data_IF_498490626586
#
_entry.id   IF_498490626586
#
_cell.length_a   1.000
_cell.length_b   1.000
_cell.length_c   1.000
_cell.angle_alpha   90.00
_cell.angle_beta   90.00
_cell.angle_gamma   90.00
#
_symmetry.space_group_name_H-M   'P 1'
#
loop_
_entity.id
_entity.type
_entity.pdbx_description
1 polymer ?
#
# COMPACT_ATOMS: atom_id res chain seq x y z
N UNK A 1 0.88 0.71 18.51
CA UNK A 1 1.24 0.25 17.43
C UNK A 1 1.11 -1.40 17.28
N UNK A 2 1.69 -1.96 18.61
CA UNK A 2 1.49 -4.07 18.45
C UNK A 2 0.17 -3.95 19.09
N UNK A 3 -0.63 -3.33 19.32
CA UNK A 3 -2.35 -3.51 20.24
C UNK A 3 -2.70 -3.90 19.12
N UNK A 4 -3.52 -3.59 17.94
CA UNK A 4 -4.25 -3.97 17.11
C UNK A 4 -3.77 -5.48 16.13
N UNK A 5 -2.68 -5.99 16.22
CA UNK A 5 -2.16 -7.12 15.73
C UNK A 5 -2.27 -7.82 16.77
N UNK A 6 -2.12 -7.70 17.79
CA UNK A 6 -2.24 -9.07 19.18
C UNK A 6 -3.85 -8.91 19.33
N UNK A 7 -4.80 -8.38 18.99
CA UNK A 7 -6.38 -8.52 19.10
C UNK A 7 -6.54 -9.16 18.01
N UNK A 8 -5.97 -9.03 17.00
CA UNK A 8 -6.80 -10.09 15.63
C UNK A 8 -5.83 -11.44 15.84
N UNK A 9 -4.96 -11.52 15.82
CA UNK A 9 -4.14 -12.72 16.13
C UNK A 9 -4.68 -13.50 17.12
N UNK A 10 -5.09 -12.51 18.80
CA UNK A 10 -5.87 -13.71 19.73
C UNK A 10 -7.31 -14.25 19.32
N UNK A 11 -7.62 -13.05 18.54
CA UNK A 11 -9.18 -13.83 17.82
C UNK A 11 -9.09 -15.07 17.27
N UNK A 12 -8.34 -15.31 16.10
CA UNK A 12 -7.83 -16.22 14.94
C UNK A 12 -7.69 -17.34 15.83
N UNK A 13 -6.65 -17.38 17.16
CA UNK A 13 -6.14 -18.42 18.05
C UNK A 13 -7.26 -19.13 18.94
N UNK A 14 -8.11 -18.30 19.31
CA UNK A 14 -9.52 -18.31 20.76
C UNK A 14 -10.13 -19.08 19.55
N UNK A 15 -10.92 -18.96 18.08
CA UNK A 15 -11.90 -19.33 17.63
C UNK A 15 -11.36 -20.81 16.89
N UNK A 16 -10.29 -20.79 16.82
CA UNK A 16 -10.16 -21.71 16.21
C UNK A 16 -9.55 -23.31 16.82
N UNK A 17 -9.41 -22.77 18.01
CA UNK A 17 -8.84 -23.94 19.13
C UNK A 17 -10.01 -24.77 19.80
N UNK A 18 -11.31 -23.62 19.88
CA UNK A 18 -12.62 -23.98 20.47
C UNK A 18 -13.35 -24.88 19.23
N UNK A 19 -13.21 -25.39 18.22
CA UNK A 19 -13.63 -25.71 17.12
C UNK A 19 -13.53 -27.09 16.67
N UNK A 20 -11.98 -27.26 17.48
CA UNK A 20 -11.31 -28.45 16.87
C UNK A 20 -11.38 -29.45 17.81
N UNK A 21 -12.21 -29.15 18.80
CA UNK A 21 -12.40 -30.29 20.14
C UNK A 21 -13.26 -31.05 20.48
N UNK A 22 -14.61 -30.71 19.52
CA UNK A 22 -15.86 -31.29 19.16
C UNK A 22 -15.55 -32.76 18.49
N UNK A 23 -15.72 -33.62 19.07
CA UNK A 23 -15.94 -35.07 18.71
C UNK A 23 -16.45 -35.31 17.16
N UNK A 24 -16.23 -35.42 16.06
CA UNK A 24 -16.77 -35.77 14.82
C UNK A 24 -17.90 -36.77 15.12
N UNK A 25 -19.25 -36.89 14.78
CA UNK A 25 -19.95 -37.84 14.84
C UNK A 25 -19.52 -38.95 13.21
N UNK A 26 -19.35 -40.14 14.04
CA UNK A 26 -18.82 -41.37 13.00
C UNK A 26 -20.45 -41.40 12.23
N UNK A 27 -20.90 -41.00 11.20
CA UNK A 27 -21.52 -41.15 10.07
C UNK A 27 -21.07 -42.16 8.59
N UNK A 28 -20.96 -42.62 8.15
CA UNK A 28 -20.80 -43.52 7.00
C UNK A 28 -22.46 -43.26 6.16
N UNK A 29 -21.98 -42.33 5.19
CA UNK A 29 -22.11 -42.40 3.89
C UNK A 29 -21.80 -41.05 2.79
N UNK A 30 -21.57 -41.73 2.06
CA UNK A 30 -21.00 -39.92 0.63
C UNK A 30 -22.26 -39.42 0.48
N UNK A 31 -21.77 -37.98 1.06
CA UNK A 31 -22.63 -36.55 0.69
C UNK A 31 -21.78 -35.61 0.83
N UNK A 32 -21.84 -35.43 -1.03
CA UNK A 32 -21.12 -33.78 -0.96
C UNK A 32 -21.54 -32.60 -0.51
N UNK A 33 -22.91 -32.85 0.30
CA UNK A 33 -23.57 -31.93 1.12
C UNK A 33 -22.28 -31.69 2.62
N UNK A 34 -21.25 -32.34 2.75
CA UNK A 34 -20.86 -32.44 4.18
C UNK A 34 -19.53 -31.56 3.44
N UNK A 35 -19.21 -31.96 2.68
CA UNK A 35 -17.87 -31.01 1.31
C UNK A 35 -18.40 -29.23 1.52
N UNK A 36 -19.56 -28.85 1.07
CA UNK A 36 -20.01 -27.97 1.06
C UNK A 36 -19.54 -26.75 2.64
N UNK A 37 -20.45 -27.59 3.62
CA UNK A 37 -20.35 -26.97 5.05
C UNK A 37 -18.71 -26.81 5.88
N UNK A 38 -17.60 -27.65 5.43
CA UNK A 38 -16.10 -27.64 5.98
C UNK A 38 -15.79 -25.90 5.04
N UNK A 39 -16.15 -26.15 3.61
CA UNK A 39 -15.42 -25.06 3.13
C UNK A 39 -15.49 -23.55 3.24
N UNK A 40 -16.40 -23.56 4.13
CA UNK A 40 -17.02 -21.89 3.98
C UNK A 40 -16.21 -21.09 5.62
N UNK A 41 -16.42 -21.97 6.12
CA UNK A 41 -15.17 -21.14 7.78
C UNK A 41 -14.10 -21.33 7.23
N UNK A 42 -13.54 -21.63 6.23
CA UNK A 42 -11.98 -21.78 5.96
C UNK A 42 -11.82 -20.99 4.92
N UNK A 43 -12.62 -21.25 4.47
CA UNK A 43 -13.02 -19.54 2.79
C UNK A 43 -13.16 -18.37 3.44
N UNK A 44 -14.03 -18.07 4.87
CA UNK A 44 -13.99 -17.11 5.44
C UNK A 44 -12.85 -16.51 6.85
N UNK A 45 -12.45 -17.56 6.70
CA UNK A 45 -11.03 -17.15 7.61
C UNK A 45 -9.78 -16.91 6.29
N UNK A 46 -9.89 -17.58 5.61
CA UNK A 46 -8.70 -17.14 4.63
C UNK A 46 -8.70 -15.80 4.08
N UNK A 47 -10.36 -15.31 3.94
CA UNK A 47 -10.68 -13.64 3.46
C UNK A 47 -10.37 -13.05 4.24
N UNK A 48 -11.02 -13.04 5.54
CA UNK A 48 -9.77 -12.20 6.79
C UNK A 48 -8.73 -12.07 7.20
N UNK A 49 -7.79 -13.14 7.27
CA UNK A 49 -6.36 -13.09 6.86
C UNK A 49 -5.97 -12.22 5.65
N UNK A 50 -6.47 -12.48 4.39
CA UNK A 50 -6.12 -11.52 3.31
C UNK A 50 -6.58 -10.55 3.28
N UNK A 51 -7.65 -9.91 3.96
CA UNK A 51 -7.33 -8.36 4.45
C UNK A 51 -6.79 -7.87 5.25
N UNK A 52 -6.58 -8.62 6.04
CA UNK A 52 -5.53 -7.80 7.08
C UNK A 52 -3.90 -8.15 6.98
N UNK A 53 -3.61 -8.91 5.53
CA UNK A 53 -2.17 -8.47 5.13
C UNK A 53 -2.17 -7.48 3.48
N UNK A 54 -3.58 -6.94 3.15
CA UNK A 54 -3.55 -5.80 2.24
C UNK A 54 -3.59 -4.98 3.00
N UNK A 55 -4.52 -4.84 4.31
CA UNK A 55 -4.14 -3.00 5.08
C UNK A 55 -2.82 -3.12 5.58
N UNK A 56 -1.67 -3.95 6.39
CA UNK A 56 -0.62 -3.88 6.31
C UNK A 56 0.61 -3.35 5.10
N UNK A 57 -0.26 -4.03 3.73
CA UNK A 57 0.60 -3.71 2.56
C UNK A 57 0.14 -2.20 2.04
N UNK A 58 -1.08 -1.62 2.57
CA UNK A 58 -0.96 -0.37 2.52
C UNK A 58 -1.11 0.73 2.90
N UNK A 59 -0.73 0.56 4.27
CA UNK A 59 0.27 0.89 5.49
C UNK A 59 1.96 1.16 4.55
N UNK A 60 2.47 0.13 4.29
CA UNK A 60 3.94 0.20 3.85
C UNK A 60 4.06 1.13 2.50
N UNK A 61 2.66 1.20 1.98
CA UNK A 61 2.15 1.88 0.50
C UNK A 61 2.65 3.45 0.71
N UNK A 62 1.98 3.83 1.76
CA UNK A 62 1.94 5.62 2.00
C UNK A 62 3.31 5.23 2.64
N UNK A 63 3.94 4.88 3.68
CA UNK A 63 5.24 5.05 4.28
C UNK A 63 5.83 5.41 2.78
N UNK A 64 6.38 4.37 2.17
CA UNK A 64 7.34 4.47 0.85
C UNK A 64 6.94 5.18 -0.01
N UNK A 65 5.37 5.67 -0.21
CA UNK A 65 5.75 7.21 -0.93
C UNK A 65 5.56 8.29 -0.38
N UNK A 66 5.82 8.58 1.16
CA UNK A 66 6.54 9.43 1.56
C UNK A 66 8.05 9.49 1.39
N UNK A 67 8.71 8.34 1.76
CA UNK A 67 10.08 8.30 1.85
C UNK A 67 10.90 8.52 0.23
N UNK A 68 9.64 8.28 -0.49
CA UNK A 68 9.87 8.33 -2.08
C UNK A 68 10.03 10.35 -2.42
N UNK A 69 9.51 10.31 -1.85
CA UNK A 69 9.16 12.07 -1.73
C UNK A 69 10.25 12.81 -1.57
N UNK A 70 10.09 12.65 0.33
CA UNK A 70 11.28 13.35 1.05
C UNK A 70 12.69 13.52 0.62
N UNK A 71 13.48 11.49 0.45
CA UNK A 71 14.57 11.33 -0.51
C UNK A 71 14.56 12.22 -1.64
N UNK A 72 13.92 12.37 -2.49
CA UNK A 72 14.09 12.63 -4.06
C UNK A 72 13.77 14.32 -3.95
N UNK A 73 12.75 14.67 -2.77
CA UNK A 73 12.49 16.50 -2.77
C UNK A 73 14.05 17.12 -2.38
N UNK A 74 14.61 16.46 -1.57
CA UNK A 74 16.08 17.00 -0.84
C UNK A 74 16.98 17.07 -1.99
N UNK A 75 16.87 16.08 -2.84
CA UNK A 75 17.87 15.77 -3.97
C UNK A 75 18.03 17.49 -5.21
N UNK A 76 16.45 17.35 -5.43
CA UNK A 76 16.08 18.50 -6.38
C UNK A 76 16.01 20.02 -5.57
N UNK A 77 15.98 19.93 -4.25
CA UNK A 77 16.32 21.37 -3.73
C UNK A 77 17.93 21.50 -3.75
N UNK A 78 18.94 20.76 -3.81
CA UNK A 78 20.02 20.68 -3.95
C UNK A 78 20.50 20.93 -5.69
N UNK A 79 19.40 20.67 -6.54
CA UNK A 79 19.86 20.38 -7.74
C UNK A 79 19.77 22.17 -8.51
N UNK A 80 20.84 22.65 -8.99
CA UNK A 80 21.05 23.99 -9.66
C UNK A 80 20.09 24.21 -10.75
N UNK A 81 19.85 22.88 -11.70
CA UNK A 81 19.23 23.16 -12.86
C UNK A 81 17.43 23.51 -12.29
N UNK A 82 16.86 23.26 -11.55
CA UNK A 82 15.78 23.73 -10.83
C UNK A 82 16.04 25.44 -10.76
N UNK A 83 14.49 26.03 -10.61
CA UNK A 83 14.63 27.59 -10.24
C UNK A 83 13.65 27.04 -9.04
N UNK A 84 13.07 28.24 -8.30
CA UNK A 84 12.64 28.33 -6.91
C UNK A 84 11.16 28.11 -7.29
N UNK A 85 10.39 28.90 -8.40
CA UNK A 85 9.21 28.12 -8.75
C UNK A 85 8.74 27.12 -9.33
N UNK A 86 9.95 26.46 -10.01
CA UNK A 86 9.77 25.05 -10.69
C UNK A 86 9.84 24.45 -9.59
N UNK A 87 10.60 24.21 -8.40
CA UNK A 87 10.62 23.35 -6.73
C UNK A 87 9.17 23.63 -6.07
N UNK A 88 8.61 24.86 -5.95
CA UNK A 88 7.29 25.46 -5.60
C UNK A 88 6.00 24.24 -6.29
N UNK A 89 6.34 24.38 -7.25
CA UNK A 89 5.28 23.53 -8.35
C UNK A 89 5.84 21.95 -8.42
N UNK A 90 6.87 21.73 -7.93
CA UNK A 90 6.93 20.10 -7.61
C UNK A 90 6.64 19.89 -6.81
N UNK A 91 7.04 20.68 -5.23
CA UNK A 91 6.47 20.49 -3.86
C UNK A 91 5.05 20.07 -3.72
N UNK A 92 4.54 21.04 -4.35
CA UNK A 92 2.71 21.48 -4.85
C UNK A 92 2.09 19.72 -5.31
N UNK A 93 2.83 19.22 -6.40
CA UNK A 93 2.44 18.03 -7.27
C UNK A 93 2.60 16.68 -6.17
N UNK A 94 3.29 16.75 -4.99
CA UNK A 94 3.90 15.99 -4.23
C UNK A 94 2.95 15.98 -3.37
N UNK A 95 3.20 17.18 -2.76
CA UNK A 95 1.65 17.20 -1.41
C UNK A 95 0.23 16.94 -2.01
N UNK A 96 0.35 17.08 -2.93
CA UNK A 96 -1.10 16.63 -3.66
C UNK A 96 -1.47 15.16 -3.87
N UNK A 97 -0.25 14.09 -4.51
CA UNK A 97 -0.14 12.29 -4.44
C UNK A 97 -0.08 12.02 -3.21
N UNK A 98 0.25 12.73 -1.93
CA UNK A 98 0.51 12.69 -0.71
C UNK A 98 -1.00 12.40 -0.20
N UNK A 99 -1.88 13.82 0.05
CA UNK A 99 -2.24 14.03 0.66
C UNK A 99 -3.79 12.81 0.32
N UNK A 100 -3.67 12.78 -1.27
CA UNK A 100 -4.63 11.29 -1.92
C UNK A 100 -4.61 10.01 -1.20
N UNK A 101 -3.02 10.37 -0.92
CA UNK A 101 -2.63 8.27 -0.50
C UNK A 101 -3.07 8.60 0.78
N UNK A 102 -3.02 9.39 1.57
CA UNK A 102 -3.37 9.46 3.41
C UNK A 102 -4.49 9.61 3.65
N UNK A 103 -5.66 10.22 2.26
CA UNK A 103 -7.22 10.21 2.36
C UNK A 103 -7.41 8.71 2.52
N UNK A 104 -7.12 8.14 1.01
CA UNK A 104 -7.47 6.66 0.49
C UNK A 104 -6.94 5.69 1.85
N UNK A 105 -5.76 5.92 2.64
CA UNK A 105 -5.65 5.39 4.01
C UNK A 105 -6.87 5.67 5.33
N UNK A 106 -7.08 6.57 4.89
CA UNK A 106 -7.95 7.22 6.60
C UNK A 106 -9.05 6.51 6.35
N UNK A 107 -9.68 6.29 4.86
CA UNK A 107 -10.65 5.74 3.99
C UNK A 107 -10.80 4.19 4.49
N UNK A 108 -9.68 3.67 4.11
CA UNK A 108 -9.35 1.90 4.38
C UNK A 108 -9.06 1.92 5.99
N UNK A 109 -8.72 2.67 7.03
CA UNK A 109 -9.17 2.49 8.61
C UNK A 109 -10.42 3.12 8.54
N UNK A 110 -11.07 3.75 8.35
CA UNK A 110 -12.73 3.48 8.80
C UNK A 110 -13.24 2.26 8.86
N UNK A 111 -12.96 1.85 7.34
CA UNK A 111 -13.70 0.88 7.05
C UNK A 111 -13.04 -0.55 7.88
N UNK A 112 -12.42 -1.19 8.64
CA UNK A 112 -11.69 -1.45 9.16
C UNK A 112 -12.15 -1.89 10.48
N UNK A 113 -12.07 -0.01 11.20
CA UNK A 113 -12.80 0.00 12.73
C UNK A 113 -13.82 0.28 12.84
N UNK A 114 -14.91 0.07 11.67
CA UNK A 114 -16.12 0.19 11.95
C UNK A 114 -16.94 -1.08 12.28
N UNK A 115 -17.28 -1.47 13.57
CA UNK A 115 -17.92 -2.52 14.20
C UNK A 115 -19.47 -2.75 14.34
N UNK A 116 -20.25 -1.06 13.75
CA UNK A 116 -21.64 -1.00 13.39
C UNK A 116 -22.05 -1.10 11.92
N UNK A 117 -21.30 -1.30 11.17
CA UNK A 117 -21.96 -1.02 9.60
C UNK A 117 -22.42 -2.43 9.00
N UNK A 118 -23.39 -2.21 8.65
CA UNK A 118 -24.27 -3.40 7.98
C UNK A 118 -23.38 -4.21 6.79
N UNK A 119 -21.96 -3.76 6.55
CA UNK A 119 -21.26 -4.13 5.15
C UNK A 119 -21.18 -5.71 5.68
N UNK A 120 -21.12 -6.45 4.68
CA UNK A 120 -21.08 -7.62 4.55
C UNK A 120 -19.26 -7.76 4.08
N UNK A 121 -19.36 -9.23 4.87
CA UNK A 121 -17.05 -9.39 4.73
C UNK A 121 -17.05 -9.01 3.38
N UNK A 122 -17.89 -9.50 2.24
CA UNK A 122 -17.34 -9.48 0.73
C UNK A 122 -17.30 -7.82 0.41
N UNK A 123 -18.14 -7.19 0.91
CA UNK A 123 -18.06 -5.68 0.33
C UNK A 123 -17.08 -5.16 1.06
N UNK A 124 -16.18 -5.28 2.28
CA UNK A 124 -16.04 -5.10 3.60
C UNK A 124 -14.17 -5.61 2.54
N UNK A 125 -13.88 -6.52 2.09
CA UNK A 125 -12.76 -7.01 1.61
C UNK A 125 -12.46 -6.51 -0.19
N UNK A 126 -14.16 -6.07 -0.90
CA UNK A 126 -13.88 -5.49 -2.12
C UNK A 126 -13.14 -4.42 -1.76
N UNK A 127 -13.65 -3.73 -0.56
CA UNK A 127 -12.92 -1.96 -0.22
C UNK A 127 -11.69 -2.17 -0.39
N UNK A 128 -11.37 -2.69 0.64
CA UNK A 128 -9.52 -3.02 1.18
C UNK A 128 -8.79 -3.47 -0.21
N UNK A 129 -9.25 -4.35 -1.13
CA UNK A 129 -8.72 -4.44 -2.51
C UNK A 129 -8.48 -3.49 -3.32
N UNK A 130 -9.89 -2.39 -3.58
CA UNK A 130 -9.46 -1.24 -4.17
C UNK A 130 -8.81 -0.43 -3.78
N UNK A 131 -8.82 -0.11 -2.48
CA UNK A 131 -7.70 1.03 -1.95
C UNK A 131 -6.30 0.73 -2.09
N UNK A 132 -5.62 -0.45 -1.69
CA UNK A 132 -4.74 -1.46 -1.71
C UNK A 132 -4.36 -1.03 -3.44
N UNK A 133 -5.15 -1.34 -4.51
CA UNK A 133 -4.90 -0.60 -5.56
C UNK A 133 -4.91 0.05 -6.18
N UNK A 134 -5.28 0.93 -5.37
CA UNK A 134 -5.27 2.69 -5.43
C UNK A 134 -3.54 3.38 -4.95
N UNK A 135 -3.27 2.82 -4.08
CA UNK A 135 -1.97 3.23 -3.12
C UNK A 135 -1.23 2.52 -4.18
N UNK A 136 -1.26 1.29 -5.01
CA UNK A 136 -0.32 0.62 -5.61
C UNK A 136 0.06 1.45 -7.25
N UNK A 137 -1.00 2.10 -7.29
CA UNK A 137 -1.31 3.22 -8.80
C UNK A 137 -0.53 4.61 -8.04
N UNK A 138 -0.85 4.96 -6.85
CA UNK A 138 -0.28 6.22 -6.36
C UNK A 138 0.98 6.22 -6.16
N UNK A 139 2.03 5.13 -5.92
CA UNK A 139 2.90 4.86 -5.54
C UNK A 139 3.78 4.71 -7.00
N UNK A 140 3.28 4.07 -7.50
CA UNK A 140 3.79 4.18 -9.34
C UNK A 140 3.57 5.63 -10.06
N UNK A 141 2.55 6.58 -9.32
CA UNK A 141 2.45 7.66 -10.50
C UNK A 141 3.66 8.65 -9.53
N UNK A 142 3.94 8.49 -8.17
CA UNK A 142 4.95 9.10 -7.77
C UNK A 142 6.48 9.02 -7.67
N UNK A 143 6.55 7.69 -8.53
CA UNK A 143 8.04 7.47 -9.27
C UNK A 143 7.72 8.00 -10.87
N UNK A 144 6.79 7.75 -11.31
CA UNK A 144 6.56 8.45 -12.62
C UNK A 144 7.11 9.82 -12.43
N UNK A 145 6.80 10.51 -11.47
CA UNK A 145 6.82 12.19 -11.44
C UNK A 145 7.80 12.14 -11.13
N UNK A 146 8.75 11.54 -9.86
CA UNK A 146 9.64 11.76 -9.72
C UNK A 146 10.98 11.67 -11.00
N UNK A 147 11.01 10.62 -11.27
CA UNK A 147 11.80 10.36 -12.98
C UNK A 147 11.89 11.64 -13.74
N UNK A 148 10.27 11.81 -14.06
CA UNK A 148 10.18 12.89 -14.87
C UNK A 148 10.97 14.50 -14.60
N UNK A 149 10.88 14.65 -13.50
CA UNK A 149 11.40 15.81 -13.11
C UNK A 149 13.31 15.66 -12.80
N UNK A 150 13.42 14.47 -12.57
CA UNK A 150 14.81 14.34 -12.62
C UNK A 150 15.37 14.42 -14.01
N UNK A 151 14.63 13.61 -15.01
CA UNK A 151 14.92 13.64 -16.36
C UNK A 151 14.97 15.25 -17.06
N UNK A 152 14.34 15.90 -16.53
CA UNK A 152 13.84 17.54 -16.57
C UNK A 152 15.70 18.16 -16.29
N UNK A 153 15.82 17.74 -15.16
CA UNK A 153 17.27 18.25 -14.99
C UNK A 153 18.54 17.99 -15.64
N UNK A 154 18.46 16.01 -15.59
CA UNK A 154 19.69 16.02 -16.99
C UNK A 154 19.52 16.49 -18.18
N UNK A 155 18.18 16.15 -18.71
CA UNK A 155 18.57 17.25 -19.80
C UNK A 155 19.15 18.49 -20.51
N UNK A 156 18.83 19.66 -19.26
CA UNK A 156 19.56 20.70 -18.87
C UNK A 156 20.95 20.70 -18.49
N UNK A 157 21.24 19.39 -17.57
CA UNK A 157 22.31 19.28 -17.37
C UNK A 157 23.24 18.62 -18.66
N UNK A 158 22.75 18.40 -19.19
CA UNK A 158 23.64 17.88 -21.02
C UNK A 158 23.69 19.26 -21.93
N UNK A 159 22.62 19.68 -21.83
CA UNK A 159 22.60 20.85 -22.55
C UNK A 159 24.15 22.15 -21.82
N UNK A 160 24.36 22.22 -21.22
CA UNK A 160 25.27 22.69 -20.07
C UNK A 160 26.68 21.66 -19.91
N UNK A 161 26.99 20.42 -20.38
CA UNK A 161 28.10 19.55 -20.55
C UNK A 161 28.09 19.32 -18.66
N UNK A 162 27.29 19.76 -17.59
CA UNK A 162 27.56 19.40 -16.33
C UNK A 162 26.46 18.05 -16.02
N UNK A 163 26.93 17.48 -16.75
CA UNK A 163 26.22 15.66 -16.38
C UNK A 163 26.72 14.95 -15.43
N UNK A 164 27.89 15.48 -14.99
CA UNK A 164 28.29 14.37 -13.31
C UNK A 164 27.93 15.02 -12.30
N UNK A 165 27.05 16.52 -12.05
CA UNK A 165 26.97 16.60 -11.17
C UNK A 165 25.18 16.12 -11.14
N UNK A 166 24.49 15.44 -11.63
CA UNK A 166 22.89 15.06 -11.99
C UNK A 166 23.55 13.64 -11.19
N UNK A 167 24.14 13.31 -12.09
CA UNK A 167 24.42 11.79 -11.36
C UNK A 167 25.01 11.64 -10.26
N UNK A 168 25.53 12.34 -9.53
CA UNK A 168 26.06 12.50 -8.40
C UNK A 168 25.02 12.31 -7.09
N UNK A 169 23.66 13.44 -7.73
CA UNK A 169 22.52 13.73 -6.94
C UNK A 169 21.70 12.35 -7.29
N UNK A 170 21.55 12.22 -8.06
CA UNK A 170 20.25 10.98 -8.67
C UNK A 170 21.04 9.72 -8.56
N UNK A 171 22.14 8.83 -8.96
CA UNK A 171 22.69 8.21 -9.06
C UNK A 171 22.54 7.80 -10.74
N UNK A 172 23.91 6.81 -11.07
CA UNK A 172 24.05 6.48 -12.38
C UNK A 172 22.87 6.13 -13.48
N UNK A 173 23.02 6.78 -14.68
CA UNK A 173 21.84 5.86 -15.53
C UNK A 173 21.58 4.66 -15.67
N UNK A 174 22.24 3.47 -15.08
CA UNK A 174 21.73 2.32 -14.80
C UNK A 174 21.02 2.16 -13.93
N UNK A 175 20.70 3.40 -12.94
CA UNK A 175 19.56 3.29 -11.88
C UNK A 175 18.65 3.23 -12.31
N UNK A 176 17.98 3.65 -13.49
CA UNK A 176 16.79 3.87 -14.31
C UNK A 176 16.14 4.84 -13.80
N UNK A 177 16.73 6.04 -13.77
CA UNK A 177 15.83 7.21 -13.76
C UNK A 177 15.66 8.06 -15.56
N UNK A 178 16.35 7.36 -16.53
CA UNK A 178 16.37 7.93 -17.32
C UNK A 178 15.35 7.28 -18.68
#
# INVERSE_FOLDING_TARGET
>A
MNRLILLVESRIRGDVYVRFGGELPKTHRSNTAGRWMLSLPLKAVHDVVKGGIKVKKSIELVAEISEIYVRNFQNMLADPNFTADELSAISFGYAKLMSESSDMLQDLKNVVNITGMSLTDAERLAIIDNAYRSLLNYRNLVNYYTRKNISVSYLRAKKKNDTDRVLALYGSADERYW
#
